data_IF_738093261991
#
_entry.id   IF_738093261991
#
_cell.length_a   1.000
_cell.length_b   1.000
_cell.length_c   1.000
_cell.angle_alpha   90.00
_cell.angle_beta   90.00
_cell.angle_gamma   90.00
#
_symmetry.space_group_name_H-M   'P 1'
#
loop_
_entity.id
_entity.type
_entity.pdbx_description
1 polymer ?
#
# COMPACT_ATOMS: atom_id res chain seq x y z
N UNK A 1 -22.74 -14.99 35.17
CA UNK A 1 -23.67 -15.42 34.22
C UNK A 1 -23.50 -14.21 33.33
N UNK A 2 -22.28 -13.72 32.70
CA UNK A 2 -22.63 -12.97 31.56
C UNK A 2 -21.50 -13.30 29.90
N UNK A 3 -23.03 -13.61 28.85
CA UNK A 3 -22.62 -13.81 27.98
C UNK A 3 -22.58 -12.36 27.07
N UNK A 4 -20.76 -11.98 26.14
CA UNK A 4 -21.60 -10.42 25.73
C UNK A 4 -22.12 -10.89 24.00
N UNK A 5 -23.12 -10.19 23.79
CA UNK A 5 -24.12 -9.98 22.59
C UNK A 5 -23.07 -9.71 21.41
N UNK A 6 -23.02 -10.64 20.78
CA UNK A 6 -22.58 -10.21 19.01
C UNK A 6 -23.57 -9.73 18.42
N UNK A 7 -23.22 -8.09 18.35
CA UNK A 7 -24.42 -7.52 16.98
C UNK A 7 -23.22 -8.13 15.42
N UNK A 8 -23.56 -8.75 15.01
CA UNK A 8 -22.94 -9.32 13.33
C UNK A 8 -24.38 -8.08 12.67
N UNK A 9 -23.92 -7.05 12.39
CA UNK A 9 -24.38 -6.01 11.33
C UNK A 9 -24.19 -6.34 9.64
N UNK A 10 -24.38 -7.18 9.27
CA UNK A 10 -24.12 -7.76 7.47
C UNK A 10 -25.15 -6.53 7.13
N UNK A 11 -24.79 -5.43 6.46
CA UNK A 11 -25.11 -4.84 5.50
C UNK A 11 -25.10 -5.49 3.94
N UNK A 12 -25.88 -5.95 3.65
CA UNK A 12 -25.95 -6.48 2.00
C UNK A 12 -26.25 -4.66 1.28
N UNK A 13 -25.56 -4.27 -0.21
CA UNK A 13 -26.36 -3.37 -0.80
C UNK A 13 -26.77 -4.14 -1.79
N UNK A 14 -27.82 -3.83 -2.01
CA UNK A 14 -29.21 -3.73 -2.93
C UNK A 14 -29.04 -2.26 -4.00
N UNK A 15 -29.18 -2.79 -5.18
CA UNK A 15 -29.12 -1.75 -6.36
C UNK A 15 -30.68 -0.87 -6.52
N UNK A 16 -29.69 0.25 -6.37
CA UNK A 16 -31.22 1.39 -7.00
C UNK A 16 -30.63 2.59 -7.39
N UNK A 17 -30.99 3.01 -8.85
CA UNK A 17 -31.18 4.29 -9.20
C UNK A 17 -29.65 5.24 -9.57
N UNK A 18 -29.04 4.74 -10.21
CA UNK A 18 -28.24 5.59 -11.36
C UNK A 18 -28.87 6.71 -11.86
N UNK A 19 -28.98 7.84 -11.57
CA UNK A 19 -29.12 9.17 -12.68
C UNK A 19 -27.99 9.15 -13.04
N UNK A 20 -27.72 9.76 -14.57
CA UNK A 20 -26.69 10.33 -15.16
C UNK A 20 -26.50 11.59 -15.55
N UNK A 21 -25.04 12.04 -15.06
CA UNK A 21 -24.55 13.31 -15.60
C UNK A 21 -23.05 13.39 -15.26
N UNK A 22 -22.36 13.69 -16.95
CA UNK A 22 -21.75 13.90 -17.95
C UNK A 22 -20.37 13.21 -17.57
N UNK A 23 -19.83 12.22 -18.15
CA UNK A 23 -18.37 11.94 -18.32
C UNK A 23 -17.31 12.97 -19.05
N UNK A 24 -17.13 13.93 -18.65
CA UNK A 24 -16.01 14.68 -19.20
C UNK A 24 -14.66 13.99 -18.99
N UNK A 25 -13.74 13.35 -19.65
CA UNK A 25 -12.61 12.95 -19.91
C UNK A 25 -11.16 13.32 -18.52
N UNK A 26 -11.19 12.00 -18.03
CA UNK A 26 -9.68 11.97 -17.41
C UNK A 26 -9.11 10.51 -18.37
N UNK A 27 -8.35 11.30 -19.63
CA UNK A 27 -7.59 10.86 -20.55
C UNK A 27 -6.06 10.75 -19.64
N UNK A 28 -5.86 10.29 -18.84
CA UNK A 28 -4.62 9.64 -17.89
C UNK A 28 -4.00 8.90 -18.68
N UNK A 29 -3.28 8.59 -19.70
CA UNK A 29 -1.95 8.14 -19.92
C UNK A 29 -1.58 7.39 -19.20
N UNK A 30 -1.48 5.77 -19.23
CA UNK A 30 -0.75 5.19 -17.94
C UNK A 30 0.55 4.65 -18.74
N UNK A 31 1.34 5.60 -18.49
CA UNK A 31 3.29 5.29 -18.91
C UNK A 31 3.84 4.40 -17.93
N UNK A 32 3.92 2.91 -18.17
CA UNK A 32 4.55 1.86 -17.21
C UNK A 32 6.09 2.44 -17.38
N UNK A 33 6.67 2.72 -16.48
CA UNK A 33 7.95 2.85 -16.38
C UNK A 33 8.58 1.77 -15.10
N UNK A 34 9.41 0.94 -15.06
CA UNK A 34 10.22 0.12 -14.49
C UNK A 34 11.55 0.91 -13.63
N UNK A 35 11.56 1.15 -12.65
CA UNK A 35 12.35 1.96 -11.89
C UNK A 35 13.03 0.80 -11.42
N UNK A 36 14.39 -0.07 -11.53
CA UNK A 36 14.87 -0.50 -10.70
C UNK A 36 15.13 0.22 -9.52
N UNK A 37 15.13 -0.53 -7.95
CA UNK A 37 16.02 -0.15 -6.93
C UNK A 37 17.12 -1.18 -6.76
N UNK A 38 18.38 -0.48 -6.66
CA UNK A 38 19.44 -1.29 -6.33
C UNK A 38 19.42 -1.46 -4.69
N UNK A 39 19.14 -2.67 -4.48
CA UNK A 39 19.22 -3.09 -2.95
C UNK A 39 20.65 -3.88 -2.87
N UNK A 40 21.51 -2.88 -1.80
CA UNK A 40 22.75 -3.44 -1.64
C UNK A 40 22.48 -4.45 -0.59
N UNK A 41 23.22 -5.93 -0.38
CA UNK A 41 23.50 -6.48 0.07
C UNK A 41 23.60 -6.19 1.72
N UNK A 42 22.20 -7.19 2.32
CA UNK A 42 22.46 -6.81 3.95
C UNK A 42 21.93 -8.22 4.25
N UNK A 43 21.48 -8.46 3.47
CA UNK A 43 21.03 -10.41 3.82
C UNK A 43 22.11 -11.37 3.72
N UNK A 44 23.20 -11.31 3.26
CA UNK A 44 24.22 -12.47 2.97
C UNK A 44 24.81 -13.10 4.38
N UNK A 45 24.99 -12.09 5.85
CA UNK A 45 25.61 -12.66 6.68
C UNK A 45 25.33 -13.39 7.54
N UNK A 46 23.71 -13.64 7.53
CA UNK A 46 23.42 -14.61 8.48
C UNK A 46 23.27 -16.04 8.62
N UNK A 47 23.58 -16.62 7.26
CA UNK A 47 23.67 -18.07 6.49
C UNK A 47 25.15 -18.98 7.31
N UNK A 48 26.64 -18.41 7.54
CA UNK A 48 27.54 -18.71 7.00
C UNK A 48 28.06 -19.69 9.02
N UNK A 49 27.43 -20.15 9.83
CA UNK A 49 27.33 -20.32 10.98
C UNK A 49 26.99 -21.57 11.47
N UNK A 50 26.90 -23.13 10.67
CA UNK A 50 26.83 -24.14 11.37
C UNK A 50 27.79 -25.17 10.58
N UNK A 51 28.74 -26.19 11.27
CA UNK A 51 29.45 -26.67 10.50
C UNK A 51 28.75 -28.32 11.41
N UNK A 52 29.54 -29.34 10.24
CA UNK A 52 29.95 -30.98 10.56
C UNK A 52 29.29 -32.01 10.61
N UNK A 53 29.07 -33.38 9.62
CA UNK A 53 29.41 -34.28 9.56
C UNK A 53 28.72 -35.72 9.40
N UNK A 54 28.92 -36.22 8.29
CA UNK A 54 28.87 -37.37 8.19
C UNK A 54 27.95 -38.88 8.03
N UNK A 55 27.84 -39.88 7.15
CA UNK A 55 26.99 -40.03 6.28
C UNK A 55 26.59 -41.90 6.68
N UNK A 56 25.47 -42.26 6.11
CA UNK A 56 25.13 -43.57 5.46
C UNK A 56 23.49 -43.99 5.34
N UNK A 57 23.56 -44.84 4.25
CA UNK A 57 21.96 -44.92 3.73
C UNK A 57 21.10 -45.64 4.41
N UNK A 58 20.01 -45.20 4.28
CA UNK A 58 18.23 -46.42 3.81
C UNK A 58 17.41 -45.93 2.98
N UNK A 59 17.25 -46.98 2.15
CA UNK A 59 16.38 -46.83 1.22
C UNK A 59 14.85 -47.00 1.52
N UNK A 60 14.00 -46.58 1.28
CA UNK A 60 12.56 -46.54 1.34
C UNK A 60 11.41 -45.29 0.25
N UNK A 61 11.25 -45.82 -0.38
CA UNK A 61 10.33 -44.85 -1.21
C UNK A 61 9.01 -44.73 -0.90
N UNK A 62 8.18 -43.99 -1.61
CA UNK A 62 6.73 -43.57 -1.51
C UNK A 62 6.34 -42.33 0.12
N UNK A 63 6.45 -40.92 -0.11
CA UNK A 63 5.87 -40.06 -0.43
C UNK A 63 6.10 -39.15 -0.79
N UNK A 64 5.96 -38.53 -1.96
CA UNK A 64 5.96 -37.40 -2.60
C UNK A 64 4.74 -36.24 -2.69
N UNK A 65 4.30 -36.01 -0.96
CA UNK A 65 3.54 -35.09 -1.01
C UNK A 65 4.13 -33.65 -1.85
N UNK A 66 3.47 -33.25 -3.15
CA UNK A 66 4.54 -32.17 -3.62
C UNK A 66 4.58 -30.56 -2.39
N UNK A 67 5.78 -30.76 -2.56
CA UNK A 67 5.73 -29.62 -1.61
C UNK A 67 5.82 -28.44 -2.76
N UNK A 68 4.55 -27.85 -2.33
CA UNK A 68 3.95 -26.65 -3.13
C UNK A 68 5.00 -25.40 -2.70
N UNK A 69 6.29 -25.32 -3.02
CA UNK A 69 7.17 -24.23 -2.94
C UNK A 69 5.70 -22.75 -3.21
N UNK A 70 4.82 -22.40 -2.49
CA UNK A 70 4.34 -21.49 -2.60
C UNK A 70 5.47 -19.93 -2.79
N UNK A 71 5.98 -19.95 -4.11
CA UNK A 71 6.30 -19.09 -4.04
C UNK A 71 5.85 -17.79 -3.61
N UNK A 72 6.08 -17.23 -2.02
CA UNK A 72 5.69 -15.79 -2.28
C UNK A 72 6.36 -14.89 -3.22
N UNK A 73 5.27 -14.87 -4.19
CA UNK A 73 6.06 -13.57 -4.73
C UNK A 73 5.71 -12.26 -4.49
N UNK A 74 7.04 -12.05 -3.91
CA UNK A 74 7.41 -10.42 -3.24
C UNK A 74 6.94 -9.72 -4.47
N UNK A 75 5.69 -8.70 -4.77
CA UNK A 75 5.24 -8.61 -5.31
C UNK A 75 5.74 -7.06 -5.59
N UNK A 76 6.47 -6.31 -6.09
CA UNK A 76 7.72 -5.13 -6.30
C UNK A 76 6.76 -4.09 -5.86
N UNK A 77 6.98 -3.11 -5.57
CA UNK A 77 6.23 -2.01 -5.53
C UNK A 77 5.59 -1.72 -6.59
N UNK A 78 3.88 -1.06 -6.89
CA UNK A 78 3.38 -0.70 -8.15
C UNK A 78 3.02 0.67 -7.71
N UNK A 79 4.20 1.49 -8.59
CA UNK A 79 4.26 2.82 -8.90
C UNK A 79 3.11 3.05 -10.05
N UNK A 80 2.17 4.46 -9.81
CA UNK A 80 1.72 4.79 -10.98
C UNK A 80 1.71 6.38 -10.57
N UNK A 81 1.99 7.57 -11.99
CA UNK A 81 1.78 8.67 -11.75
C UNK A 81 0.16 8.68 -12.29
N UNK A 82 -0.58 10.08 -10.96
CA UNK A 82 -1.55 9.83 -11.23
C UNK A 82 -1.98 11.42 -11.83
N UNK A 83 -1.35 12.36 -11.40
CA UNK A 83 -1.22 13.46 -12.08
C UNK A 83 0.39 13.84 -12.11
N UNK A 84 0.77 14.82 -13.40
CA UNK A 84 1.64 15.49 -14.04
C UNK A 84 1.81 16.58 -14.58
N UNK A 85 2.14 17.63 -14.00
CA UNK A 85 2.20 18.92 -14.39
C UNK A 85 3.14 19.37 -14.52
N UNK A 86 3.61 20.89 -15.83
CA UNK A 86 4.56 21.31 -15.59
C UNK A 86 4.17 23.12 -14.64
N UNK A 87 5.19 23.57 -14.40
CA UNK A 87 5.00 25.05 -14.15
C UNK A 87 5.51 25.99 -14.58
N UNK A 88 5.02 27.21 -14.91
CA UNK A 88 5.77 28.33 -15.64
C UNK A 88 7.34 28.69 -15.07
N UNK A 89 7.75 28.06 -14.01
CA UNK A 89 8.98 28.45 -13.73
C UNK A 89 9.88 26.72 -14.71
N UNK A 90 9.63 25.76 -15.26
CA UNK A 90 9.91 24.77 -15.56
C UNK A 90 9.70 23.66 -14.81
N UNK A 91 9.34 23.52 -13.68
CA UNK A 91 9.42 22.92 -12.40
C UNK A 91 8.32 21.57 -12.31
N UNK A 92 8.85 20.05 -12.83
CA UNK A 92 7.57 19.37 -13.16
C UNK A 92 7.15 18.74 -11.78
N UNK A 93 6.18 18.82 -11.58
CA UNK A 93 5.36 17.54 -10.26
C UNK A 93 4.39 16.73 -10.63
N UNK A 94 4.54 15.67 -9.92
CA UNK A 94 3.76 14.50 -9.95
C UNK A 94 3.30 14.49 -9.14
N UNK A 95 2.20 13.52 -8.73
CA UNK A 95 1.36 12.89 -7.98
C UNK A 95 1.48 11.58 -7.86
N UNK A 96 2.26 10.54 -7.50
CA UNK A 96 2.81 9.16 -7.19
C UNK A 96 1.64 8.51 -6.93
N UNK A 97 0.72 7.41 -7.30
CA UNK A 97 0.63 6.00 -6.24
C UNK A 97 1.67 5.50 -6.03
N UNK A 98 1.67 4.75 -5.31
CA UNK A 98 2.84 3.50 -4.28
C UNK A 98 1.32 2.53 -3.91
N UNK A 99 1.66 1.36 -4.21
CA UNK A 99 0.99 0.04 -3.51
C UNK A 99 2.43 -1.07 -3.19
N UNK A 100 2.73 -0.90 -1.41
CA UNK A 100 3.83 -1.93 -1.05
C UNK A 100 5.04 -1.43 -0.71
N UNK A 101 5.32 0.04 -1.11
CA UNK A 101 6.49 1.06 -0.87
C UNK A 101 6.58 1.11 0.36
N UNK A 102 7.64 1.58 0.87
CA UNK A 102 8.13 2.05 2.21
C UNK A 102 7.82 2.84 2.52
N UNK A 103 7.11 3.54 3.98
CA UNK A 103 6.39 4.47 4.01
C UNK A 103 7.54 4.81 5.67
N UNK A 104 8.49 6.25 5.67
CA UNK A 104 8.81 6.84 6.79
C UNK A 104 7.88 7.17 7.74
N UNK A 105 8.15 6.46 9.25
CA UNK A 105 7.46 6.84 10.54
C UNK A 105 7.14 8.09 10.50
N UNK A 106 8.09 8.95 10.53
CA UNK A 106 8.33 10.15 11.01
C UNK A 106 7.52 11.41 9.52
N UNK A 107 7.68 10.87 8.55
CA UNK A 107 6.94 11.13 7.52
C UNK A 107 5.48 11.45 7.47
N UNK A 108 4.90 9.94 8.19
CA UNK A 108 3.66 9.79 8.20
C UNK A 108 3.07 10.18 9.77
N UNK A 109 4.27 10.45 10.45
CA UNK A 109 3.59 11.71 11.72
C UNK A 109 3.58 13.36 11.34
N UNK A 110 4.18 13.23 10.40
CA UNK A 110 4.31 15.04 9.67
C UNK A 110 2.43 15.00 9.14
N UNK A 111 2.64 14.18 8.34
CA UNK A 111 0.92 13.88 7.66
C UNK A 111 -0.04 13.81 8.63
N UNK A 112 -0.19 13.18 9.44
CA UNK A 112 -1.46 12.79 11.03
C UNK A 112 -0.98 14.28 11.54
N UNK A 113 -0.07 14.89 11.95
CA UNK A 113 -0.01 16.23 12.47
C UNK A 113 -0.77 17.29 11.75
N UNK A 114 -0.52 17.49 10.39
CA UNK A 114 -1.27 18.19 9.01
C UNK A 114 -2.80 17.95 9.34
N UNK A 115 -2.78 16.86 9.92
CA UNK A 115 -5.14 16.08 9.43
C UNK A 115 -5.62 16.32 10.79
N UNK A 116 -4.32 16.74 12.64
CA UNK A 116 -5.19 16.79 13.52
C UNK A 116 -5.10 15.66 14.13
N UNK A 117 -4.70 14.59 13.45
CA UNK A 117 -4.53 13.09 14.64
C UNK A 117 -3.49 13.43 15.97
N UNK A 118 -4.23 12.25 16.65
CA UNK A 118 -3.32 12.86 17.77
C UNK A 118 -1.70 12.04 17.76
N UNK A 119 -0.71 12.07 18.28
CA UNK A 119 0.47 11.18 18.34
C UNK A 119 0.71 9.99 18.79
N UNK A 120 0.98 8.96 18.00
CA UNK A 120 1.43 7.19 18.19
C UNK A 120 2.31 6.92 18.37
N UNK A 121 2.90 6.39 19.34
CA UNK A 121 4.18 5.87 19.81
C UNK A 121 4.98 5.48 18.78
N UNK A 122 5.86 5.73 18.14
CA UNK A 122 6.63 5.57 16.94
C UNK A 122 7.10 4.02 16.71
N UNK A 123 7.43 3.47 17.23
CA UNK A 123 7.48 1.52 17.49
C UNK A 123 6.69 1.60 17.45
N UNK A 124 5.13 1.39 17.88
CA UNK A 124 4.17 0.70 17.71
C UNK A 124 3.26 1.41 16.18
N UNK A 125 3.72 2.43 15.71
CA UNK A 125 3.50 2.85 13.88
C UNK A 125 4.11 2.37 13.18
N UNK A 126 5.63 1.76 13.05
CA UNK A 126 6.27 1.02 12.70
C UNK A 126 5.70 -0.55 12.88
N UNK A 127 5.47 -0.88 13.81
CA UNK A 127 5.11 -2.57 14.01
C UNK A 127 3.66 -2.20 13.14
N UNK A 128 2.74 -1.64 13.26
CA UNK A 128 1.40 -1.06 12.66
C UNK A 128 2.00 -1.51 10.65
N UNK A 129 2.60 -0.75 10.01
CA UNK A 129 2.68 -0.28 9.09
C UNK A 129 3.47 -2.07 8.76
N UNK A 130 4.35 -2.28 9.04
CA UNK A 130 5.62 -3.89 9.11
C UNK A 130 4.48 -5.05 9.46
N UNK A 131 3.36 -5.03 9.34
CA UNK A 131 2.35 -6.07 9.80
C UNK A 131 0.90 -5.17 8.80
N UNK A 132 0.98 -5.08 8.30
CA UNK A 132 -0.01 -4.72 7.03
C UNK A 132 0.21 -5.42 6.01
N UNK A 133 -0.83 -5.95 5.53
CA UNK A 133 -0.77 -6.71 4.16
C UNK A 133 -0.71 -5.93 3.11
N UNK A 134 -0.96 -4.49 3.05
CA UNK A 134 -1.14 -3.54 2.24
C UNK A 134 -0.75 -2.24 3.09
N UNK A 135 0.30 -1.17 2.21
CA UNK A 135 0.74 0.03 2.69
C UNK A 135 0.45 0.75 1.58
N UNK A 136 -0.76 1.39 0.73
CA UNK A 136 -0.91 2.51 -0.22
C UNK A 136 -0.61 4.19 0.11
N UNK A 137 0.02 4.76 -0.80
CA UNK A 137 1.11 6.15 -0.27
C UNK A 137 0.65 6.68 -1.50
N UNK A 138 0.76 8.30 -1.46
CA UNK A 138 0.61 9.38 -2.57
C UNK A 138 1.83 10.20 -1.81
N UNK A 139 2.89 10.38 -2.78
CA UNK A 139 4.09 10.94 -3.19
C UNK A 139 3.94 12.38 -3.82
N UNK A 140 4.01 13.40 -3.86
CA UNK A 140 4.51 14.49 -5.03
C UNK A 140 6.45 14.36 -4.64
N UNK A 141 5.73 14.14 -6.16
CA UNK A 141 7.46 14.74 -6.98
C UNK A 141 7.59 15.93 -7.11
N UNK A 142 8.81 16.38 -7.01
CA UNK A 142 8.92 18.01 -7.36
C UNK A 142 10.15 17.67 -7.91
N UNK A 143 10.34 18.37 -9.32
CA UNK A 143 11.58 18.26 -10.38
C UNK A 143 12.41 19.43 -10.51
N UNK A 144 12.79 20.13 -10.21
CA UNK A 144 13.37 21.20 -10.61
C UNK A 144 13.95 21.70 -11.56
N UNK A 145 14.11 22.69 -12.33
CA UNK A 145 14.83 22.85 -13.73
C UNK A 145 15.84 22.98 -13.58
N UNK A 146 17.08 22.12 -14.38
CA UNK A 146 18.38 21.50 -13.95
C UNK A 146 18.92 21.40 -12.43
N UNK A 147 18.10 20.65 -11.64
CA UNK A 147 18.57 19.67 -10.97
C UNK A 147 19.09 18.54 -11.55
N UNK A 148 20.65 18.13 -10.78
CA UNK A 148 21.47 17.09 -11.57
C UNK A 148 20.42 15.58 -11.05
N UNK A 149 19.43 15.04 -11.34
CA UNK A 149 18.26 14.35 -10.97
C UNK A 149 18.08 14.32 -9.73
N UNK A 150 18.19 15.54 -8.44
CA UNK A 150 17.76 15.90 -7.40
C UNK A 150 16.11 15.78 -7.69
N UNK A 151 15.27 14.64 -7.47
CA UNK A 151 13.73 14.91 -7.04
C UNK A 151 13.44 14.88 -5.65
N UNK A 152 12.39 15.66 -4.96
CA UNK A 152 12.27 15.98 -3.96
C UNK A 152 10.76 15.16 -3.86
N UNK A 153 10.48 14.07 -3.03
CA UNK A 153 9.61 13.57 -2.64
C UNK A 153 9.00 13.78 -1.50
N UNK A 154 7.96 14.39 -1.36
CA UNK A 154 7.13 14.33 0.27
C UNK A 154 5.90 13.46 0.08
N UNK A 155 5.92 12.86 1.57
CA UNK A 155 4.13 12.38 1.61
C UNK A 155 2.92 12.78 1.33
N UNK A 156 1.80 12.89 0.82
CA UNK A 156 0.82 13.71 0.81
C UNK A 156 -0.20 12.84 1.18
N UNK A 157 -0.38 11.38 1.18
CA UNK A 157 -1.29 10.91 1.30
C UNK A 157 -1.16 9.21 1.63
N UNK A 158 -1.74 8.60 2.67
CA UNK A 158 -1.79 6.95 2.92
C UNK A 158 -3.22 6.64 2.81
N UNK A 159 -3.04 5.13 2.83
CA UNK A 159 -3.93 4.09 3.52
C UNK A 159 -3.71 2.69 3.82
N UNK A 160 -3.54 2.23 4.59
CA UNK A 160 -3.78 0.74 4.82
C UNK A 160 -4.58 -0.48 4.83
N UNK A 161 -3.88 -1.42 4.83
CA UNK A 161 -5.24 -2.54 4.83
C UNK A 161 -4.20 -3.87 5.50
N UNK A 162 -5.19 -4.30 6.51
CA UNK A 162 -4.68 -5.74 7.39
C UNK A 162 -5.42 -6.80 6.33
N UNK A 163 -5.33 -7.93 6.22
CA UNK A 163 -5.54 -8.94 5.50
C UNK A 163 -5.72 -10.52 6.23
N UNK A 164 -6.48 -11.43 6.16
CA UNK A 164 -6.31 -12.88 6.39
C UNK A 164 -5.51 -13.40 5.46
N UNK A 165 -5.17 -12.96 4.13
CA UNK A 165 -4.35 -13.31 3.18
C UNK A 165 -5.28 -13.98 2.33
N UNK A 166 -6.21 -14.15 2.30
CA UNK A 166 -7.15 -15.62 1.36
C UNK A 166 -8.54 -14.74 1.00
N UNK A 167 -9.35 -14.26 2.21
CA UNK A 167 -10.79 -13.43 1.98
C UNK A 167 -10.93 -12.36 2.01
N UNK A 168 -10.35 -11.65 3.27
CA UNK A 168 -11.02 -10.60 3.88
C UNK A 168 -9.67 -9.33 4.19
N UNK A 169 -9.93 -8.71 3.66
CA UNK A 169 -9.26 -7.15 4.22
C UNK A 169 -10.10 -5.91 5.03
N UNK A 170 -9.36 -5.62 5.54
CA UNK A 170 -9.87 -3.88 6.37
C UNK A 170 -9.20 -3.35 6.10
N UNK A 171 -9.75 -1.88 4.88
CA UNK A 171 -8.78 -0.88 5.16
C UNK A 171 -9.60 -0.24 6.57
N UNK A 172 -7.59 0.63 6.68
CA UNK A 172 -6.97 1.52 7.57
C UNK A 172 -6.75 3.00 7.64
N UNK A 173 -6.63 3.43 8.54
CA UNK A 173 -5.43 4.85 8.32
C UNK A 173 -5.95 5.69 7.10
N UNK A 174 -6.90 5.94 6.47
CA UNK A 174 -6.99 6.94 5.01
C UNK A 174 -7.00 8.25 5.36
N UNK A 175 -5.91 8.89 4.96
CA UNK A 175 -5.95 10.22 5.30
C UNK A 175 -4.87 10.75 3.93
N UNK A 176 -4.90 12.00 3.62
CA UNK A 176 -4.86 13.29 2.52
C UNK A 176 -4.25 14.38 3.36
N UNK A 177 -2.85 15.15 2.92
CA UNK A 177 -2.32 16.44 2.87
C UNK A 177 -4.16 17.71 2.93
N UNK A 178 -3.90 18.18 4.01
CA UNK A 178 -5.30 18.71 3.56
C UNK A 178 -4.92 19.87 2.23
N UNK A 179 -3.97 20.29 2.19
CA UNK A 179 -3.34 21.12 0.98
C UNK A 179 -3.76 20.11 -0.07
N UNK A 180 -3.83 18.81 -0.55
CA UNK A 180 -4.08 17.76 -1.62
C UNK A 180 -5.70 17.69 -1.55
N UNK A 181 -6.74 17.70 -0.31
CA UNK A 181 -8.12 17.67 -0.29
C UNK A 181 -9.02 18.14 -1.43
N UNK A 182 -10.07 17.80 -1.48
CA UNK A 182 -11.29 18.31 -2.05
C UNK A 182 -11.04 17.88 -3.80
N UNK A 183 -9.55 17.43 -4.00
CA UNK A 183 -9.25 17.23 -5.96
C UNK A 183 -9.31 15.61 -5.96
N UNK A 184 -10.20 14.91 -5.54
CA UNK A 184 -10.47 13.46 -5.50
C UNK A 184 -8.89 12.34 -5.43
N UNK A 185 -8.15 13.13 -4.75
CA UNK A 185 -6.91 12.33 -4.35
C UNK A 185 -7.48 11.00 -3.05
N UNK A 186 -8.05 11.27 -2.17
CA UNK A 186 -8.29 10.65 -1.33
C UNK A 186 -9.60 9.10 -1.81
N UNK A 187 -10.30 9.57 -2.94
CA UNK A 187 -11.06 8.35 -3.59
C UNK A 187 -9.85 7.88 -4.54
N UNK A 188 -8.96 8.15 -5.38
CA UNK A 188 -7.97 7.61 -5.51
C UNK A 188 -7.26 6.57 -5.53
N UNK A 189 -7.04 7.31 -3.87
CA UNK A 189 -6.44 6.28 -3.78
C UNK A 189 -6.73 4.70 -3.12
N UNK A 190 -7.68 5.22 -2.80
CA UNK A 190 -9.12 3.73 -1.92
C UNK A 190 -9.14 3.17 -3.16
N UNK A 191 -9.90 4.00 -4.13
CA UNK A 191 -9.71 2.56 -5.69
C UNK A 191 -8.78 2.19 -6.41
N UNK A 192 -7.36 2.19 -6.12
CA UNK A 192 -6.07 2.11 -6.65
C UNK A 192 -5.53 0.86 -5.35
N UNK A 193 -6.16 1.15 -4.31
CA UNK A 193 -5.66 -0.07 -2.84
C UNK A 193 -6.73 -1.29 -3.41
N UNK A 194 -7.85 -0.53 -3.24
CA UNK A 194 -9.04 -1.40 -3.63
C UNK A 194 -9.13 -2.69 -5.11
N UNK A 195 -8.49 -2.13 -6.13
CA UNK A 195 -7.72 -2.80 -7.35
C UNK A 195 -6.89 -3.42 -6.80
N UNK A 196 -5.61 -3.42 -5.95
CA UNK A 196 -4.32 -4.11 -5.44
C UNK A 196 -4.89 -5.15 -4.75
N UNK A 197 -5.65 -5.11 -4.10
CA UNK A 197 -6.33 -5.83 -3.10
C UNK A 197 -7.01 -6.64 -4.04
N UNK A 198 -8.28 -6.91 -5.01
CA UNK A 198 -8.91 -7.66 -5.69
C UNK A 198 -7.67 -8.01 -6.95
N UNK A 199 -6.29 -7.83 -6.78
CA UNK A 199 -5.71 -8.47 -7.88
C UNK A 199 -4.83 -9.57 -7.00
N UNK A 200 -4.99 -9.62 -6.30
CA UNK A 200 -4.61 -10.87 -5.00
C UNK A 200 -5.52 -11.00 -4.64
N UNK A 201 -6.41 -11.36 -5.09
CA UNK A 201 -7.81 -12.53 -5.12
C UNK A 201 -8.69 -11.77 -3.74
N UNK A 202 -8.32 -11.00 -2.96
CA UNK A 202 -9.47 -10.49 -1.33
C UNK A 202 -10.31 -10.00 -2.05
N UNK A 203 -11.65 -10.64 -2.06
CA UNK A 203 -13.15 -10.15 -2.67
C UNK A 203 -13.99 -9.48 -1.74
N UNK A 204 -13.58 -9.91 -0.19
CA UNK A 204 -14.57 -8.81 1.04
C UNK A 204 -13.64 -8.39 1.33
N UNK A 205 -13.49 -6.73 1.08
CA UNK A 205 -12.87 -5.48 1.53
C UNK A 205 -13.79 -4.67 2.63
N UNK A 206 -13.57 -4.64 3.77
CA UNK A 206 -14.23 -3.18 4.53
C UNK A 206 -12.83 -2.20 5.23
N UNK A 207 -14.13 -1.47 5.40
CA UNK A 207 -13.94 -0.08 5.99
C UNK A 207 -14.50 1.01 7.09
N UNK A 208 -13.76 1.24 7.95
CA UNK A 208 -14.74 2.08 9.21
C UNK A 208 -15.06 3.43 8.85
N UNK A 209 -16.03 3.92 8.57
CA UNK A 209 -16.12 5.67 8.19
C UNK A 209 -16.99 5.75 9.84
N UNK A 210 -16.51 7.17 10.29
CA UNK A 210 -17.54 7.72 11.16
C UNK A 210 -18.89 8.27 10.17
N UNK A 211 -20.19 8.04 10.79
CA UNK A 211 -21.13 8.97 10.90
C UNK A 211 -21.10 10.36 10.10
N UNK A 212 -21.47 11.13 9.29
CA UNK A 212 -21.53 12.27 8.77
C UNK A 212 -22.56 12.91 8.60
#
# INVERSE_FOLDING_TARGET
>A
SHTPFFLSQRQALTPCMLRSFPSSLFTSGVQRRRLTSLKANFWDSIKSGLLKNNPIPVIDPVSELPEEKQEEEESEPKEIVLIEKEQPDGTIVKILFSSGGYVDVHDLQKLCDKVGWPRRPTTKVAAALRNSYMVASLHLLTHPPNSDGEEQRELIGMARATSDHVFNATIWDVLVDPRYQGQGLGKALVEQMVRALLRKEIANITLFADAQ
#
